data_IF_730014607564
#
_entry.id   IF_730014607564
#
_cell.length_a   1.000
_cell.length_b   1.000
_cell.length_c   1.000
_cell.angle_alpha   90.00
_cell.angle_beta   90.00
_cell.angle_gamma   90.00
#
_symmetry.space_group_name_H-M   'P 1'
#
loop_
_entity.id
_entity.type
_entity.pdbx_description
1 polymer ?
#
# COMPACT_ATOMS: atom_id res chain seq x y z
N UNK A 1 8.99 2.19 -16.28
CA UNK A 1 9.43 1.29 -15.02
C UNK A 1 11.06 1.92 -15.07
N UNK A 2 11.00 1.64 -13.56
CA UNK A 2 12.03 2.00 -12.81
C UNK A 2 12.55 1.03 -11.80
N UNK A 3 13.04 -0.35 -11.82
CA UNK A 3 13.22 -1.50 -10.91
C UNK A 3 14.24 -1.53 -10.49
N UNK A 4 15.11 -1.61 -9.52
CA UNK A 4 16.30 -1.70 -8.70
C UNK A 4 16.34 -2.96 -8.40
N UNK A 5 16.78 -4.28 -8.77
CA UNK A 5 17.26 -5.56 -8.68
C UNK A 5 18.74 -5.69 -7.88
N UNK A 6 18.76 -5.61 -6.53
CA UNK A 6 20.01 -5.75 -5.52
C UNK A 6 20.25 -7.18 -5.04
N UNK A 7 21.47 -7.82 -4.65
CA UNK A 7 21.53 -9.17 -3.47
C UNK A 7 22.05 -8.31 -2.43
N UNK A 8 22.11 -8.95 -1.19
CA UNK A 8 22.84 -8.49 -0.35
C UNK A 8 23.34 -10.04 0.21
N UNK A 9 24.66 -9.82 0.19
CA UNK A 9 24.95 -11.69 0.48
C UNK A 9 24.95 -12.65 -0.68
N UNK A 10 24.93 -12.66 -2.04
CA UNK A 10 24.41 -13.28 -3.09
C UNK A 10 24.49 -12.28 -4.29
N UNK A 11 25.54 -13.11 -5.36
CA UNK A 11 25.14 -12.64 -6.71
C UNK A 11 24.06 -13.37 -7.37
N UNK A 12 23.32 -12.13 -8.00
CA UNK A 12 22.03 -12.28 -8.96
C UNK A 12 22.43 -12.20 -9.81
N UNK A 13 22.06 -13.67 -10.81
CA UNK A 13 22.18 -14.01 -12.00
C UNK A 13 21.15 -13.08 -13.21
N UNK A 14 21.61 -13.23 -14.61
CA UNK A 14 20.64 -12.38 -15.36
C UNK A 14 19.15 -12.99 -15.66
N UNK A 15 19.11 -14.23 -15.25
CA UNK A 15 18.26 -15.48 -15.48
C UNK A 15 17.12 -14.92 -14.19
N UNK A 16 17.37 -14.64 -12.66
CA UNK A 16 16.75 -14.49 -12.29
C UNK A 16 16.20 -13.02 -11.87
N UNK A 17 16.77 -12.16 -12.55
CA UNK A 17 16.57 -10.60 -12.62
C UNK A 17 15.32 -10.65 -13.96
N UNK A 18 15.71 -11.38 -14.79
CA UNK A 18 14.40 -11.44 -16.04
C UNK A 18 13.28 -11.49 -15.58
N UNK A 19 13.43 -12.78 -14.61
CA UNK A 19 12.06 -13.60 -13.63
C UNK A 19 11.41 -12.29 -12.92
N UNK A 20 12.68 -11.84 -11.79
CA UNK A 20 11.76 -10.93 -10.83
C UNK A 20 11.09 -9.38 -12.01
N UNK A 21 11.96 -9.12 -13.11
CA UNK A 21 10.63 -8.29 -14.22
C UNK A 21 9.80 -8.50 -14.23
N UNK A 22 9.63 -9.35 -14.83
CA UNK A 22 8.55 -10.13 -15.74
C UNK A 22 7.77 -10.21 -14.38
N UNK A 23 7.52 -10.84 -13.44
CA UNK A 23 6.97 -11.30 -12.59
C UNK A 23 5.98 -10.12 -11.89
N UNK A 24 7.03 -9.09 -11.23
CA UNK A 24 6.59 -7.73 -11.01
C UNK A 24 6.19 -7.23 -11.70
N UNK A 25 6.53 -6.67 -13.10
CA UNK A 25 5.84 -6.11 -14.36
C UNK A 25 4.41 -6.56 -14.22
N UNK A 26 4.22 -7.83 -14.77
CA UNK A 26 2.94 -8.45 -14.63
C UNK A 26 1.92 -8.15 -13.57
N UNK A 27 2.44 -8.53 -12.21
CA UNK A 27 1.96 -7.86 -11.12
C UNK A 27 1.16 -6.98 -11.04
N UNK A 28 2.34 -6.05 -11.09
CA UNK A 28 1.74 -4.33 -11.25
C UNK A 28 0.94 -4.20 -12.37
N UNK A 29 1.05 -4.15 -13.39
CA UNK A 29 0.78 -4.53 -14.70
C UNK A 29 -1.16 -4.97 -14.72
N UNK A 30 -1.52 -5.43 -13.85
CA UNK A 30 -3.34 -6.22 -13.88
C UNK A 30 -3.48 -5.55 -12.98
N UNK A 31 -2.95 -4.60 -12.06
CA UNK A 31 -3.60 -3.28 -11.13
C UNK A 31 -3.71 -2.15 -11.30
N UNK A 32 -2.69 -1.60 -12.01
CA UNK A 32 -2.21 -0.82 -12.45
C UNK A 32 -1.40 -0.28 -14.06
N UNK A 33 -1.62 0.62 -14.62
CA UNK A 33 -1.20 0.80 -15.82
C UNK A 33 -0.23 1.83 -16.03
N UNK A 34 0.03 2.64 -14.99
CA UNK A 34 0.94 4.19 -14.93
C UNK A 34 2.24 3.30 -14.37
N UNK A 35 3.26 4.65 -14.02
CA UNK A 35 4.52 4.47 -13.96
C UNK A 35 4.38 3.51 -12.68
N UNK A 36 5.75 2.93 -12.33
CA UNK A 36 6.10 2.66 -11.08
C UNK A 36 7.84 2.59 -11.10
N UNK A 37 8.58 2.53 -9.71
CA UNK A 37 9.60 2.71 -9.55
C UNK A 37 9.87 1.93 -7.88
N UNK A 38 10.40 1.03 -7.79
CA UNK A 38 10.55 -0.04 -6.91
C UNK A 38 12.32 -0.60 -6.57
N UNK A 39 12.45 -1.25 -5.51
CA UNK A 39 13.80 -1.52 -5.40
C UNK A 39 13.14 -3.22 -4.77
N UNK A 40 13.87 -4.31 -4.82
CA UNK A 40 13.86 -5.47 -4.79
C UNK A 40 15.38 -5.83 -4.33
N UNK A 41 15.22 -6.10 -2.71
CA UNK A 41 16.38 -6.97 -2.46
C UNK A 41 16.52 -7.92 -2.14
N UNK A 42 17.44 -9.40 -2.14
CA UNK A 42 17.25 -10.61 -1.92
C UNK A 42 18.22 -10.26 -0.96
N UNK A 43 18.25 -11.09 0.16
CA UNK A 43 19.26 -11.08 1.51
C UNK A 43 19.42 -12.69 1.72
N UNK A 44 20.47 -13.20 1.74
CA UNK A 44 20.71 -14.49 2.12
C UNK A 44 20.73 -14.58 3.58
N UNK A 45 20.59 -15.69 4.46
CA UNK A 45 20.70 -15.04 5.85
C UNK A 45 20.80 -16.61 6.44
N UNK A 46 22.01 -17.22 6.33
CA UNK A 46 22.23 -18.40 6.14
C UNK A 46 22.06 -20.04 5.23
N UNK A 47 21.21 -20.47 5.75
CA UNK A 47 20.27 -21.34 4.76
C UNK A 47 19.06 -20.79 4.42
N UNK A 48 18.76 -19.83 5.03
CA UNK A 48 17.40 -19.41 4.36
C UNK A 48 17.06 -17.76 3.98
N UNK A 49 16.39 -17.70 2.88
CA UNK A 49 16.70 -16.54 2.15
C UNK A 49 15.85 -15.29 2.20
N UNK A 50 15.56 -14.36 2.38
CA UNK A 50 14.08 -13.16 2.25
C UNK A 50 14.31 -12.51 0.95
N UNK A 51 13.45 -12.14 0.39
CA UNK A 51 13.11 -11.26 -0.11
C UNK A 51 12.07 -10.33 0.17
N UNK A 52 12.90 -8.81 -0.18
CA UNK A 52 12.10 -7.41 0.07
C UNK A 52 11.58 -6.53 -1.01
N UNK A 53 10.71 -6.77 -1.14
CA UNK A 53 10.14 -5.87 -2.29
C UNK A 53 9.03 -4.26 -2.30
N UNK A 54 10.29 -3.34 -2.39
CA UNK A 54 9.11 -2.08 -2.41
C UNK A 54 8.73 -1.58 -3.47
N UNK A 55 7.60 -0.87 -3.62
CA UNK A 55 7.34 -0.16 -5.07
C UNK A 55 6.49 1.15 -4.57
N UNK A 56 6.79 1.51 -5.18
CA UNK A 56 6.18 3.24 -5.33
C UNK A 56 5.29 3.15 -6.74
N UNK A 57 4.35 3.95 -6.22
CA UNK A 57 3.12 3.98 -7.63
C UNK A 57 3.11 5.42 -7.65
N UNK A 58 3.01 5.77 -8.35
CA UNK A 58 3.01 6.94 -9.31
C UNK A 58 1.53 7.81 -8.10
N UNK A 59 1.15 6.99 -7.54
CA UNK A 59 -0.25 7.70 -6.97
C UNK A 59 -0.07 8.17 -5.76
N UNK A 60 1.74 7.96 -5.35
CA UNK A 60 2.25 8.62 -4.19
C UNK A 60 2.31 7.51 -2.85
N UNK A 61 1.84 6.37 -3.47
CA UNK A 61 1.68 5.15 -2.28
C UNK A 61 3.06 4.00 -2.46
N UNK A 62 3.73 3.95 -1.04
CA UNK A 62 4.51 2.87 -1.35
C UNK A 62 3.86 2.25 -0.37
N UNK A 63 3.99 0.83 -1.25
CA UNK A 63 4.28 -0.47 -0.72
C UNK A 63 5.45 -1.45 -0.80
N UNK A 64 5.08 -2.37 0.40
CA UNK A 64 6.09 -3.13 0.30
C UNK A 64 5.72 -4.59 1.00
N UNK A 65 6.97 -5.65 0.79
CA UNK A 65 6.16 -6.78 0.93
C UNK A 65 7.60 -7.55 0.77
N UNK A 66 7.81 -8.70 2.31
CA UNK A 66 8.85 -9.26 2.06
C UNK A 66 8.32 -10.57 2.69
N UNK A 67 9.39 -11.63 1.88
CA UNK A 67 9.13 -13.28 1.78
C UNK A 67 9.88 -13.97 2.20
N UNK A 68 9.81 -15.00 2.88
CA UNK A 68 11.19 -15.73 3.10
C UNK A 68 10.64 -17.22 2.77
N UNK A 69 12.16 -17.69 2.52
CA UNK A 69 11.83 -19.23 2.02
C UNK A 69 13.64 -19.94 2.21
N UNK A 70 13.52 -21.06 1.87
CA UNK A 70 14.99 -22.03 1.87
C UNK A 70 16.04 -22.19 0.26
N UNK A 71 14.84 -21.57 -0.52
CA UNK A 71 15.33 -20.83 -1.96
C UNK A 71 15.17 -19.71 -2.33
N UNK A 72 15.95 -18.70 -2.81
CA UNK A 72 16.15 -17.08 -3.03
C UNK A 72 14.82 -17.07 -4.34
N UNK A 73 14.14 -18.31 -5.33
CA UNK A 73 13.55 -18.08 -6.24
C UNK A 73 12.20 -18.51 -5.34
N UNK A 74 11.55 -19.10 -4.11
CA UNK A 74 10.57 -19.25 -3.49
C UNK A 74 10.33 -18.02 -2.70
N UNK A 75 11.45 -17.64 -2.14
CA UNK A 75 11.49 -16.33 -1.37
C UNK A 75 10.49 -15.14 -2.34
N UNK A 76 11.16 -14.89 -3.37
CA UNK A 76 10.70 -13.83 -3.95
C UNK A 76 9.56 -13.95 -4.46
N UNK A 77 8.92 -15.21 -5.00
CA UNK A 77 7.37 -15.97 -5.11
C UNK A 77 6.38 -15.07 -4.00
N UNK A 78 7.02 -15.84 -2.87
CA UNK A 78 6.28 -15.48 -1.21
C UNK A 78 6.58 -14.22 -1.24
N UNK A 79 7.25 -13.29 -1.67
CA UNK A 79 7.04 -11.69 -1.67
C UNK A 79 6.07 -11.01 -2.66
N UNK A 80 6.02 -11.71 -3.77
CA UNK A 80 5.73 -11.16 -4.99
C UNK A 80 4.08 -11.50 -5.02
N UNK A 81 3.40 -12.52 -4.32
CA UNK A 81 1.94 -13.13 -4.08
C UNK A 81 2.02 -11.97 -3.09
N UNK A 82 2.66 -11.43 -1.86
CA UNK A 82 2.05 -11.14 -0.77
C UNK A 82 2.03 -9.80 -1.21
N UNK A 83 2.87 -8.67 -2.20
CA UNK A 83 2.82 -7.74 -2.78
C UNK A 83 1.48 -7.97 -3.81
N UNK A 84 0.94 -8.90 -4.40
CA UNK A 84 -0.22 -9.01 -5.14
C UNK A 84 -1.38 -8.35 -4.98
N UNK A 85 -1.25 -8.92 -3.38
CA UNK A 85 -2.62 -9.47 -2.37
C UNK A 85 -2.50 -7.73 -1.70
N UNK A 86 -1.37 -7.60 -1.71
CA UNK A 86 -1.04 -5.38 -1.23
C UNK A 86 -1.99 -4.54 -2.31
N UNK A 87 -1.65 -5.16 -3.38
CA UNK A 87 -1.96 -4.39 -4.86
C UNK A 87 -3.55 -4.59 -4.98
N UNK A 88 -3.95 -5.14 -5.18
CA UNK A 88 -5.54 -5.83 -4.74
C UNK A 88 -6.16 -5.31 -4.05
N UNK A 89 -6.16 -5.18 -2.23
CA UNK A 89 -6.17 -3.74 -1.33
C UNK A 89 -6.31 -2.34 -1.57
N UNK A 90 -5.56 -2.35 -2.05
CA UNK A 90 -5.29 -0.90 -2.27
C UNK A 90 -5.78 -0.38 -3.61
N UNK A 91 -6.29 -1.18 -4.53
CA UNK A 91 -6.99 -0.66 -5.63
C UNK A 91 -8.48 -0.32 -5.18
N UNK A 92 -9.07 -2.06 -4.27
CA UNK A 92 -10.08 -1.91 -3.73
C UNK A 92 -10.66 -0.89 -3.16
N UNK A 93 -9.77 -0.36 -1.99
CA UNK A 93 -9.53 1.14 -1.40
C UNK A 93 -9.67 2.35 -2.09
N UNK A 94 -8.80 2.41 -3.15
CA UNK A 94 -9.22 3.31 -4.13
C UNK A 94 -10.57 3.77 -4.82
N UNK A 95 -10.91 2.12 -5.14
CA UNK A 95 -12.34 2.12 -5.62
C UNK A 95 -13.85 2.64 -4.52
N UNK A 96 -13.32 1.97 -3.53
CA UNK A 96 -14.46 2.20 -2.33
C UNK A 96 -14.45 3.66 -1.54
N UNK A 97 -13.76 4.22 -1.71
CA UNK A 97 -13.65 5.87 -1.42
C UNK A 97 -13.83 6.79 -2.82
N UNK A 98 -13.70 6.16 -3.44
CA UNK A 98 -14.40 7.23 -4.87
C UNK A 98 -15.84 7.18 -5.27
N UNK A 99 -16.35 5.76 -4.59
CA UNK A 99 -18.08 5.44 -4.54
C UNK A 99 -19.07 6.07 -3.71
N UNK A 100 -18.54 6.57 -2.80
CA UNK A 100 -19.16 7.32 -1.61
C UNK A 100 -20.09 8.82 -1.76
N UNK A 101 -18.45 9.99 -2.60
CA UNK A 101 -18.80 10.89 -2.40
C UNK A 101 -18.93 11.13 -4.45
N UNK A 102 -20.35 11.37 -4.71
CA UNK A 102 -20.42 12.28 -5.57
C UNK A 102 -19.91 13.90 -5.54
N UNK A 103 -18.85 13.60 -6.33
CA UNK A 103 -18.08 14.96 -6.70
C UNK A 103 -16.57 15.16 -7.30
N UNK A 104 -16.77 15.12 -8.28
CA UNK A 104 -14.96 14.75 -9.03
C UNK A 104 -14.23 15.93 -9.14
N UNK A 105 -14.01 16.34 -7.26
CA UNK A 105 -12.76 16.80 -7.37
C UNK A 105 -11.39 16.26 -6.93
N UNK A 106 -10.10 16.46 -8.06
CA UNK A 106 -9.07 15.81 -7.58
C UNK A 106 -8.19 16.31 -6.05
N UNK A 107 -8.89 15.78 -5.10
CA UNK A 107 -8.18 16.66 -3.82
C UNK A 107 -6.78 15.69 -3.41
N UNK A 108 -6.16 16.61 -2.87
CA UNK A 108 -4.97 16.73 -2.96
C UNK A 108 -4.21 15.70 -1.76
N UNK A 109 -3.74 15.10 -1.58
CA UNK A 109 -3.12 13.76 -1.00
C UNK A 109 -2.34 14.43 0.50
N UNK A 110 -3.24 14.41 1.15
CA UNK A 110 -2.79 14.89 2.38
C UNK A 110 -2.00 13.30 3.14
N UNK A 111 -0.37 13.59 3.42
CA UNK A 111 0.50 12.46 3.59
C UNK A 111 0.53 12.35 5.38
N UNK A 112 -0.23 11.10 5.33
CA UNK A 112 -0.03 10.15 6.84
C UNK A 112 0.78 9.81 6.80
N UNK A 113 2.10 9.30 7.44
CA UNK A 113 2.91 8.48 7.42
C UNK A 113 2.04 7.80 8.57
N UNK A 114 1.91 6.09 8.12
CA UNK A 114 1.51 5.27 9.18
C UNK A 114 2.78 4.36 9.48
N UNK A 115 3.18 4.57 10.87
CA UNK A 115 4.07 3.42 11.15
C UNK A 115 4.15 2.49 10.52
N UNK A 116 4.69 1.29 10.56
CA UNK A 116 4.99 0.06 10.08
C UNK A 116 4.16 -0.97 11.01
N UNK A 117 3.13 -1.17 10.68
CA UNK A 117 2.16 -2.48 11.43
C UNK A 117 3.32 -3.83 11.78
N UNK A 118 3.59 -3.95 13.04
CA UNK A 118 4.59 -5.90 12.96
C UNK A 118 3.39 -6.68 11.82
N UNK A 119 4.49 -7.70 11.23
CA UNK A 119 3.77 -8.37 10.35
C UNK A 119 2.84 -9.84 12.27
N UNK A 120 2.03 -9.65 11.77
CA UNK A 120 1.17 -10.71 12.50
C UNK A 120 0.41 -11.49 11.32
N UNK A 121 1.05 -12.45 10.72
CA UNK A 121 -0.07 -13.30 10.51
C UNK A 121 -1.27 -14.17 10.86
N UNK A 122 -2.27 -13.22 11.00
CA UNK A 122 -3.77 -13.64 11.23
C UNK A 122 -4.55 -12.74 10.19
N UNK A 123 -5.40 -13.97 9.55
CA UNK A 123 -6.86 -13.39 8.77
C UNK A 123 -7.31 -13.03 9.66
N UNK A 124 -7.54 -11.48 9.89
CA UNK A 124 -8.21 -10.92 10.56
C UNK A 124 -9.85 -11.03 10.13
N UNK A 125 -11.21 -11.33 10.18
CA UNK A 125 -12.01 -12.45 9.65
C UNK A 125 -12.73 -10.34 9.26
N UNK A 126 -13.29 -10.73 8.20
CA UNK A 126 -14.18 -9.45 7.26
C UNK A 126 -15.02 -8.64 8.63
N UNK A 127 -15.09 -8.83 9.82
CA UNK A 127 -16.08 -8.02 11.34
C UNK A 127 -15.09 -7.82 12.22
N UNK A 128 -13.60 -7.66 12.17
CA UNK A 128 -12.52 -7.39 12.92
C UNK A 128 -12.63 -5.71 13.10
N UNK A 129 -14.02 -4.93 13.82
CA UNK A 129 -13.69 -3.28 13.88
C UNK A 129 -13.13 -3.27 15.52
N UNK A 130 -11.56 -2.74 15.15
CA UNK A 130 -10.84 -2.31 16.73
C UNK A 130 -11.93 -1.73 16.98
N UNK A 131 -12.06 -2.08 18.40
CA UNK A 131 -12.87 -1.08 19.27
C UNK A 131 -12.36 0.51 19.11
N UNK A 132 -12.66 1.56 18.47
CA UNK A 132 -12.14 3.21 18.20
C UNK A 132 -12.34 3.59 19.44
N UNK A 133 -11.74 4.00 20.52
CA UNK A 133 -11.88 5.00 21.75
C UNK A 133 -12.03 5.99 20.82
N UNK A 134 -13.80 6.72 20.60
CA UNK A 134 -13.64 7.75 19.64
C UNK A 134 -12.95 9.10 20.89
N UNK A 135 -12.03 9.78 20.49
CA UNK A 135 -11.52 11.39 20.32
C UNK A 135 -12.74 11.65 19.38
N UNK A 136 -13.53 12.53 20.86
CA UNK A 136 -14.82 13.76 19.82
C UNK A 136 -14.07 14.70 19.16
N UNK A 137 -14.16 13.90 17.45
CA UNK A 137 -13.76 15.45 16.32
C UNK A 137 -15.46 15.72 16.10
N UNK A 138 -15.48 16.97 16.28
CA UNK A 138 -16.52 17.79 15.91
C UNK A 138 -16.52 18.58 14.45
N UNK A 139 -17.34 18.37 13.43
CA UNK A 139 -16.75 18.59 12.61
C UNK A 139 -17.62 20.09 12.08
N UNK A 140 -16.79 21.08 12.14
CA UNK A 140 -17.14 22.73 11.91
C UNK A 140 -17.75 22.73 10.49
N UNK A 141 -18.91 23.38 10.69
CA UNK A 141 -19.66 24.14 9.50
C UNK A 141 -19.12 25.27 8.84
N UNK A 142 -18.85 25.58 7.91
CA UNK A 142 -18.80 26.83 7.26
C UNK A 142 -20.01 27.49 7.11
N UNK A 143 -20.24 28.86 7.47
CA UNK A 143 -21.30 29.35 6.58
C UNK A 143 -21.21 30.51 6.46
N UNK A 144 -21.80 31.61 6.23
CA UNK A 144 -21.98 32.73 5.87
C UNK A 144 -22.54 33.37 7.48
N UNK A 145 -22.26 34.77 7.29
CA UNK A 145 -22.38 35.03 8.66
C UNK A 145 -23.68 35.53 8.99
N UNK A 146 -24.52 36.26 7.94
CA UNK A 146 -26.27 36.22 7.75
C UNK A 146 -26.56 34.60 7.95
N UNK A 147 -26.54 34.22 7.88
CA UNK A 147 -26.71 32.02 7.62
C UNK A 147 -26.60 31.67 9.36
N UNK A 148 -25.13 32.22 9.87
CA UNK A 148 -24.58 31.70 11.19
C UNK A 148 -25.56 32.23 12.47
N UNK A 149 -26.02 33.65 12.37
CA UNK A 149 -26.57 34.31 13.25
C UNK A 149 -28.02 33.85 13.30
N UNK A 150 -28.66 33.70 12.23
CA UNK A 150 -30.03 33.04 11.63
C UNK A 150 -30.08 31.31 12.99
N UNK A 151 -29.14 30.70 12.59
CA UNK A 151 -29.06 29.46 13.12
C UNK A 151 -28.67 29.75 14.58
N UNK A 152 -28.04 30.74 15.14
CA UNK A 152 -27.73 31.12 16.36
C UNK A 152 -28.89 31.52 17.06
N UNK A 153 -29.82 32.53 16.66
CA UNK A 153 -31.21 32.90 17.61
C UNK A 153 -32.27 31.98 17.52
N UNK A 154 -32.33 30.73 16.59
CA UNK A 154 -33.22 29.65 16.66
C UNK A 154 -33.04 28.37 17.67
N UNK A 155 -31.21 28.95 17.84
CA UNK A 155 -31.21 27.76 19.19
C UNK A 155 -30.86 28.12 21.22
N UNK A 156 -31.44 29.39 21.29
CA UNK A 156 -31.64 30.02 22.24
C UNK A 156 -32.61 29.73 23.01
#
# INVERSE_FOLDING_TARGET
MNLRISGKHMDIGDAFRTRINDRVGEAIGKYFDRGFAGHVTVIKSGSRYSADCMIRLDSGASLQATGDAQDPTLAFEAAADRLETRLRRYKRRLKSHNSGNGNGELTDIAYTVMAPLADDDEEIPEDFAPAIVAESTMTLKTMSVASAVIELDTKD
#
